data_IF_722974927082
#
_entry.id   IF_722974927082
#
_cell.length_a   1.000
_cell.length_b   1.000
_cell.length_c   1.000
_cell.angle_alpha   90.00
_cell.angle_beta   90.00
_cell.angle_gamma   90.00
#
_symmetry.space_group_name_H-M   'P 1'
#
loop_
_entity.id
_entity.type
_entity.pdbx_description
1 polymer ?
#
# COMPACT_ATOMS: atom_id res chain seq x y z
N UNK A 1 -62.60 30.50 28.49
CA UNK A 1 -61.18 30.96 28.72
C UNK A 1 -60.47 29.59 28.77
N UNK A 2 -59.51 29.80 27.67
CA UNK A 2 -58.56 28.24 27.62
C UNK A 2 -57.49 28.54 28.53
N UNK A 3 -56.90 28.19 29.24
CA UNK A 3 -55.86 27.90 30.13
C UNK A 3 -54.24 27.58 29.26
N UNK A 4 -53.76 28.60 28.86
CA UNK A 4 -51.86 28.63 28.57
C UNK A 4 -51.54 27.82 29.89
N UNK A 5 -50.56 26.80 29.57
CA UNK A 5 -48.81 26.98 29.83
C UNK A 5 -48.64 25.68 30.79
N UNK A 6 -47.48 25.17 30.06
CA UNK A 6 -46.25 24.34 30.80
C UNK A 6 -46.59 22.92 29.30
N UNK A 7 -45.35 23.17 29.23
CA UNK A 7 -44.72 22.56 28.27
C UNK A 7 -43.08 23.15 26.96
N UNK A 8 -42.39 23.93 28.16
CA UNK A 8 -40.78 23.20 27.17
C UNK A 8 -39.72 22.90 28.14
N UNK A 9 -39.62 23.11 29.41
CA UNK A 9 -38.53 22.57 30.17
C UNK A 9 -38.27 20.74 30.39
N UNK A 10 -39.11 19.94 29.94
CA UNK A 10 -38.52 18.42 30.11
C UNK A 10 -37.68 18.32 29.19
N UNK A 11 -38.15 18.53 28.02
CA UNK A 11 -37.55 18.31 26.53
C UNK A 11 -36.47 18.95 26.16
N UNK A 12 -36.04 19.71 26.77
CA UNK A 12 -34.85 20.73 26.67
C UNK A 12 -34.02 20.19 28.17
N UNK A 13 -33.79 19.64 28.78
CA UNK A 13 -33.29 18.91 30.00
C UNK A 13 -32.95 17.12 29.01
N UNK A 14 -34.05 16.68 28.53
CA UNK A 14 -33.56 15.53 28.10
C UNK A 14 -32.17 15.80 26.96
N UNK A 15 -32.66 17.08 26.15
CA UNK A 15 -31.60 16.90 24.77
C UNK A 15 -30.39 17.22 25.58
N UNK A 16 -30.35 18.24 26.72
CA UNK A 16 -29.07 18.59 27.22
C UNK A 16 -28.48 17.30 27.47
N UNK A 17 -28.91 16.80 28.70
CA UNK A 17 -28.26 15.63 28.77
C UNK A 17 -27.95 14.36 28.01
N UNK A 18 -28.39 13.98 26.66
CA UNK A 18 -28.22 13.25 25.88
C UNK A 18 -26.77 14.18 25.20
N UNK A 19 -26.61 15.23 25.03
CA UNK A 19 -25.71 16.35 24.30
C UNK A 19 -24.61 16.06 25.15
N UNK A 20 -24.49 16.03 26.88
CA UNK A 20 -23.55 16.44 27.67
C UNK A 20 -22.62 14.43 27.71
N UNK A 21 -23.52 13.45 27.80
CA UNK A 21 -23.19 12.18 27.69
C UNK A 21 -22.95 11.98 26.04
N UNK A 22 -23.27 12.66 25.07
CA UNK A 22 -22.02 12.23 23.21
C UNK A 22 -21.12 13.12 23.85
N UNK A 23 -21.27 14.12 24.18
CA UNK A 23 -19.61 15.14 24.56
C UNK A 23 -18.62 13.94 25.54
N UNK A 24 -19.27 13.26 26.20
CA UNK A 24 -18.58 12.61 27.42
C UNK A 24 -18.29 11.32 26.53
N UNK A 25 -18.99 10.72 26.16
CA UNK A 25 -18.22 9.99 25.39
C UNK A 25 -17.28 9.92 24.33
N UNK A 26 -17.67 10.99 23.45
CA UNK A 26 -16.30 11.39 22.51
C UNK A 26 -14.85 11.71 23.07
N UNK A 27 -15.18 12.36 24.90
CA UNK A 27 -13.98 13.02 25.00
C UNK A 27 -13.42 11.40 25.40
N UNK A 28 -13.96 10.38 26.09
CA UNK A 28 -13.64 9.28 26.56
C UNK A 28 -13.00 8.55 25.46
N UNK A 29 -13.90 8.59 24.30
CA UNK A 29 -13.28 7.91 22.83
C UNK A 29 -11.67 8.36 22.98
N UNK A 30 -11.71 10.06 22.37
CA UNK A 30 -10.25 10.44 22.41
C UNK A 30 -9.20 10.07 23.24
N UNK A 31 -9.59 10.03 24.91
CA UNK A 31 -8.83 9.48 25.58
C UNK A 31 -8.55 7.98 26.21
N UNK A 32 -8.99 7.66 25.41
CA UNK A 32 -8.57 5.95 25.67
C UNK A 32 -7.97 5.43 24.04
N UNK A 33 -8.29 6.43 22.88
CA UNK A 33 -7.52 6.35 21.61
C UNK A 33 -5.93 6.97 22.13
N UNK A 34 -5.48 8.16 22.50
CA UNK A 34 -4.52 8.58 23.35
C UNK A 34 -3.49 7.52 24.73
N UNK A 35 -4.17 6.83 25.54
CA UNK A 35 -3.92 5.80 26.21
C UNK A 35 -3.35 4.40 25.53
N UNK A 36 -3.59 4.18 24.49
CA UNK A 36 -2.82 3.21 23.23
C UNK A 36 -2.30 3.64 22.43
N UNK A 37 -1.77 4.49 22.54
CA UNK A 37 -0.74 5.30 21.14
C UNK A 37 0.43 4.61 21.39
N UNK A 38 1.45 3.97 20.22
CA UNK A 38 2.21 3.16 20.11
C UNK A 38 3.34 4.40 20.66
N UNK A 39 4.79 4.11 21.05
CA UNK A 39 5.27 5.33 21.10
C UNK A 39 5.70 6.08 19.81
N UNK A 40 5.48 7.30 20.05
CA UNK A 40 5.76 7.90 18.70
C UNK A 40 6.96 6.98 17.90
N UNK A 41 6.78 6.77 16.98
CA UNK A 41 7.64 5.97 16.27
C UNK A 41 7.76 6.90 15.12
N UNK A 42 9.19 7.97 15.19
CA UNK A 42 9.66 8.67 14.15
C UNK A 42 9.57 7.47 13.24
N UNK A 43 9.53 8.44 11.90
CA UNK A 43 10.05 8.01 10.68
C UNK A 43 11.74 7.20 10.75
N UNK A 44 11.54 6.25 10.45
CA UNK A 44 12.79 5.77 10.54
C UNK A 44 13.06 4.79 8.73
N UNK A 45 13.69 5.69 8.10
CA UNK A 45 14.32 5.01 6.64
C UNK A 45 15.11 3.60 6.49
N UNK A 46 14.99 2.37 5.94
CA UNK A 46 15.52 1.35 6.06
C UNK A 46 17.25 1.85 6.01
N UNK A 47 18.03 1.46 6.74
CA UNK A 47 19.50 1.96 6.77
C UNK A 47 20.18 1.44 5.35
N UNK A 48 19.47 0.16 4.72
CA UNK A 48 20.35 -0.11 3.49
C UNK A 48 19.48 0.39 2.02
N UNK A 49 18.38 0.88 2.32
CA UNK A 49 17.65 1.54 1.23
C UNK A 49 18.11 1.93 0.19
N UNK A 50 18.83 3.02 0.51
CA UNK A 50 19.54 3.92 -0.57
C UNK A 50 20.90 2.94 -1.14
N UNK A 51 21.64 2.58 -0.21
CA UNK A 51 22.74 1.22 -1.04
C UNK A 51 22.36 0.32 -1.64
N UNK A 52 20.82 -0.24 -1.69
CA UNK A 52 20.38 -1.55 -2.36
C UNK A 52 19.81 -1.11 -3.92
N UNK A 53 19.25 0.61 -3.81
CA UNK A 53 19.27 1.20 -5.12
C UNK A 53 20.53 0.97 -5.74
N UNK A 54 21.42 2.00 -5.38
CA UNK A 54 22.49 2.36 -5.95
C UNK A 54 22.96 0.92 -6.37
N UNK A 55 23.81 -0.13 -5.58
CA UNK A 55 24.45 -1.69 -6.15
C UNK A 55 22.95 -2.16 -7.22
N UNK A 56 22.02 -1.97 -7.08
CA UNK A 56 20.75 -2.95 -8.08
C UNK A 56 21.20 -2.36 -9.17
N UNK A 57 21.18 -3.72 -10.35
CA UNK A 57 21.69 -3.31 -11.66
C UNK A 57 20.20 -3.03 -12.36
N UNK A 58 19.16 -3.00 -11.36
CA UNK A 58 17.67 -2.58 -12.48
C UNK A 58 17.08 -3.37 -12.90
N UNK A 59 17.11 -4.54 -12.64
CA UNK A 59 16.35 -5.84 -13.02
C UNK A 59 15.68 -6.86 -11.78
N UNK A 60 14.34 -7.17 -12.38
CA UNK A 60 13.73 -8.44 -11.34
C UNK A 60 14.27 -9.37 -10.77
N UNK A 61 14.21 -9.28 -9.66
CA UNK A 61 14.98 -10.75 -8.79
C UNK A 61 13.54 -11.33 -8.15
N UNK A 62 12.30 -11.13 -7.86
CA UNK A 62 11.53 -11.70 -7.05
C UNK A 62 11.69 -11.00 -5.73
N UNK A 63 12.45 -9.55 -5.40
CA UNK A 63 12.86 -9.42 -4.41
C UNK A 63 11.69 -8.10 -3.88
N UNK A 64 11.97 -7.22 -2.85
CA UNK A 64 11.46 -6.10 -2.53
C UNK A 64 12.58 -5.49 -1.63
N UNK A 65 12.13 -3.94 -2.09
CA UNK A 65 13.35 -3.21 -0.82
C UNK A 65 12.28 -2.46 0.11
N UNK A 66 12.62 -2.76 1.81
CA UNK A 66 12.38 -2.11 2.45
C UNK A 66 12.61 -0.53 2.39
N UNK A 67 11.61 0.07 2.45
CA UNK A 67 11.60 1.73 2.19
C UNK A 67 11.67 2.18 3.86
N UNK A 68 11.34 1.91 4.82
CA UNK A 68 11.18 2.21 6.35
C UNK A 68 9.70 2.23 6.76
N UNK A 69 9.78 2.15 8.08
CA UNK A 69 8.30 2.55 8.89
C UNK A 69 7.56 3.52 8.10
N UNK A 70 5.84 3.52 8.53
CA UNK A 70 5.19 4.78 8.00
C UNK A 70 5.62 6.01 8.44
N UNK A 71 6.29 7.01 8.05
CA UNK A 71 5.96 9.15 8.40
C UNK A 71 4.55 9.12 9.19
N UNK A 72 4.97 10.16 9.94
CA UNK A 72 3.69 10.57 10.24
C UNK A 72 2.33 11.26 9.88
N UNK A 73 2.65 11.88 8.76
CA UNK A 73 1.60 12.45 7.98
C UNK A 73 1.17 11.47 7.25
N UNK A 74 1.61 10.09 6.81
CA UNK A 74 0.71 9.10 6.01
C UNK A 74 -0.15 7.94 7.61
N UNK A 75 0.50 8.29 8.91
CA UNK A 75 -0.23 7.88 9.80
C UNK A 75 -1.57 8.17 9.88
N UNK A 76 -1.06 9.39 9.75
CA UNK A 76 -2.61 10.49 10.03
C UNK A 76 -3.37 10.46 8.94
N UNK A 77 -3.66 10.57 8.26
CA UNK A 77 -4.43 10.02 6.62
C UNK A 77 -4.52 8.34 6.96
N UNK A 78 -4.58 7.61 7.82
CA UNK A 78 -4.75 6.67 8.10
C UNK A 78 -4.08 5.25 7.18
N UNK A 79 -3.15 5.73 6.79
CA UNK A 79 -2.07 4.43 6.81
C UNK A 79 -1.85 3.76 7.76
N UNK A 80 -1.61 2.41 7.57
CA UNK A 80 -1.66 1.73 8.52
C UNK A 80 -0.20 1.65 9.17
N UNK A 81 0.43 1.48 10.63
CA UNK A 81 1.65 1.30 10.90
C UNK A 81 2.15 0.04 11.03
N UNK A 82 2.12 -0.36 9.56
CA UNK A 82 3.27 -1.33 8.83
C UNK A 82 4.58 -1.19 8.14
N UNK A 83 5.67 -1.19 8.03
CA UNK A 83 6.66 -0.88 7.22
C UNK A 83 5.69 -0.40 5.65
N UNK A 84 7.09 -0.04 4.79
CA UNK A 84 6.54 0.19 3.37
C UNK A 84 7.41 -0.60 2.83
N UNK A 85 7.20 -0.95 1.55
CA UNK A 85 7.77 -2.23 0.57
C UNK A 85 7.54 -1.45 -0.79
N UNK A 86 8.94 -1.53 -1.67
CA UNK A 86 8.73 -1.19 -2.83
C UNK A 86 9.31 -2.31 -4.09
N UNK A 87 8.47 -3.04 -4.22
CA UNK A 87 8.56 -4.70 -5.03
C UNK A 87 9.84 -4.19 -6.26
N UNK A 88 10.50 -4.95 -6.49
CA UNK A 88 12.07 -4.92 -7.72
C UNK A 88 10.99 -5.15 -8.70
N UNK A 89 9.90 -5.82 -9.03
CA UNK A 89 9.61 -6.45 -10.37
C UNK A 89 8.48 -4.79 -10.89
N UNK A 90 8.20 -4.01 -9.25
CA UNK A 90 7.64 -2.60 -9.72
C UNK A 90 8.46 -1.61 -9.79
N UNK A 91 9.91 -1.08 -9.26
CA UNK A 91 10.55 -0.25 -9.43
C UNK A 91 11.39 -0.47 -10.83
N UNK A 92 11.64 -2.02 -11.35
CA UNK A 92 12.20 -2.29 -12.63
C UNK A 92 11.11 -1.92 -13.77
N UNK A 93 9.82 -1.91 -13.85
CA UNK A 93 9.03 -1.75 -14.55
C UNK A 93 8.82 0.04 -14.47
N UNK A 94 9.02 0.75 -13.64
CA UNK A 94 9.05 2.27 -13.38
C UNK A 94 10.38 2.80 -14.12
N UNK A 95 11.66 1.89 -13.84
CA UNK A 95 13.16 2.63 -14.32
C UNK A 95 12.85 2.24 -16.12
N UNK A 96 11.92 0.87 -16.56
CA UNK A 96 12.20 0.91 -18.00
C UNK A 96 11.08 1.89 -18.81
N UNK A 97 10.18 1.98 -17.78
CA UNK A 97 9.20 2.47 -18.94
C UNK A 97 8.96 4.25 -18.62
N UNK A 98 9.64 5.09 -17.81
CA UNK A 98 8.98 6.46 -17.36
C UNK A 98 10.23 6.78 -17.15
N UNK A 99 10.88 7.50 -18.62
CA UNK A 99 11.83 8.95 -18.49
C UNK A 99 12.38 9.44 -17.64
N UNK A 100 11.03 10.27 -17.02
CA UNK A 100 11.42 11.08 -15.51
C UNK A 100 12.12 10.00 -14.18
N UNK A 101 12.32 8.56 -14.01
CA UNK A 101 11.91 7.90 -13.40
C UNK A 101 13.86 7.36 -13.20
N UNK A 102 14.58 7.43 -12.43
CA UNK A 102 15.68 7.28 -12.52
C UNK A 102 16.07 6.58 -10.68
N UNK A 103 17.16 6.31 -10.64
CA UNK A 103 17.75 5.79 -9.32
C UNK A 103 17.44 7.05 -8.26
N UNK A 104 17.82 8.24 -8.55
CA UNK A 104 18.02 9.57 -7.72
C UNK A 104 16.73 9.21 -7.20
N UNK A 105 15.22 9.46 -8.15
CA UNK A 105 14.08 9.56 -8.07
C UNK A 105 14.07 8.71 -6.64
N UNK A 106 14.24 7.35 -7.06
CA UNK A 106 14.18 6.24 -5.91
C UNK A 106 14.18 6.07 -4.68
N UNK A 107 15.57 6.61 -4.73
CA UNK A 107 16.43 7.20 -3.70
C UNK A 107 16.02 8.31 -2.65
N UNK A 108 14.85 9.44 -3.63
CA UNK A 108 13.81 10.51 -2.79
C UNK A 108 13.06 9.52 -2.56
N UNK A 109 12.44 8.94 -2.32
CA UNK A 109 10.99 7.98 -2.08
C UNK A 109 10.74 8.46 -0.58
N UNK A 110 11.95 7.80 0.38
CA UNK A 110 11.51 7.57 2.05
C UNK A 110 11.67 9.80 2.41
N UNK A 111 12.25 10.63 1.27
CA UNK A 111 11.87 11.74 2.08
C UNK A 111 10.91 12.27 1.55
N UNK A 112 10.33 11.64 0.39
CA UNK A 112 8.67 12.38 -0.39
C UNK A 112 7.72 12.02 0.71
N UNK A 113 7.72 10.68 1.25
CA UNK A 113 7.23 9.97 2.23
C UNK A 113 7.07 11.09 3.63
N UNK A 114 8.13 11.36 3.70
CA UNK A 114 8.74 12.02 5.41
C UNK A 114 8.02 13.30 5.77
N UNK A 115 7.92 14.52 4.69
CA UNK A 115 7.63 15.58 3.81
C UNK A 115 7.01 15.85 3.21
N UNK A 116 5.63 15.59 2.88
CA UNK A 116 4.55 15.26 1.73
C UNK A 116 4.47 17.10 1.51
N UNK A 117 4.22 17.15 0.69
CA UNK A 117 3.33 18.84 -0.13
C UNK A 117 2.05 18.59 0.21
N UNK A 118 1.35 17.56 -0.98
CA UNK A 118 0.08 16.98 -0.32
C UNK A 118 0.03 15.41 -0.29
N UNK A 119 -0.88 15.04 0.13
CA UNK A 119 -1.44 13.38 0.21
C UNK A 119 -3.21 13.81 -0.27
N UNK A 120 -3.51 12.78 -1.15
CA UNK A 120 -4.76 12.80 -1.71
C UNK A 120 -4.98 11.20 -1.75
N UNK A 121 -6.38 10.95 -1.45
CA UNK A 121 -7.29 9.65 -1.68
C UNK A 121 -6.93 9.09 -3.37
N UNK A 122 -6.98 8.03 -3.52
CA UNK A 122 -7.02 7.51 -4.98
C UNK A 122 -7.75 6.23 -4.63
N UNK A 123 -8.07 5.23 -5.81
CA UNK A 123 -8.71 3.79 -6.01
C UNK A 123 -8.08 3.11 -5.52
N UNK A 124 -9.08 1.74 -5.46
CA UNK A 124 -8.40 0.80 -4.39
C UNK A 124 -7.60 0.82 -3.58
N UNK A 125 -7.63 1.24 -2.18
CA UNK A 125 -6.65 1.39 -0.96
C UNK A 125 -5.80 2.19 -1.59
N UNK A 126 -5.50 3.26 -2.45
CA UNK A 126 -4.43 4.07 -2.44
C UNK A 126 -4.47 5.25 -2.09
N UNK A 127 -3.25 5.55 -1.56
CA UNK A 127 -2.79 7.51 -1.33
C UNK A 127 -1.72 7.50 -2.24
N UNK A 128 -1.83 8.85 -3.00
CA UNK A 128 -1.40 9.64 -3.78
C UNK A 128 -0.40 10.76 -2.84
N UNK A 129 1.08 10.42 -2.27
CA UNK A 129 2.04 11.66 -2.28
C UNK A 129 2.67 12.07 -2.56
N UNK A 130 2.95 13.79 -2.69
CA UNK A 130 3.15 14.36 -3.87
C UNK A 130 4.49 14.84 -2.82
N UNK A 131 5.58 14.51 -3.43
CA UNK A 131 6.38 15.95 -3.21
C UNK A 131 7.37 17.26 -3.80
N UNK A 132 8.02 17.75 -3.07
CA UNK A 132 8.35 19.32 -3.42
C UNK A 132 9.03 19.12 -5.02
N UNK A 133 9.52 18.07 -5.19
CA UNK A 133 10.08 18.34 -6.80
C UNK A 133 8.88 17.91 -7.79
N UNK A 134 9.65 18.35 -8.87
CA UNK A 134 9.03 18.05 -10.35
C UNK A 134 9.86 17.28 -11.47
N UNK A 135 9.48 17.02 -12.52
CA UNK A 135 9.93 16.75 -13.24
C UNK A 135 10.41 17.73 -14.85
N UNK A 136 11.19 17.75 -15.40
CA UNK A 136 11.79 19.00 -16.31
C UNK A 136 10.51 19.35 -16.86
N UNK A 137 9.32 18.85 -17.31
CA UNK A 137 8.25 19.61 -17.77
C UNK A 137 6.77 20.44 -16.56
N UNK A 138 7.32 20.36 -15.37
CA UNK A 138 6.80 20.45 -14.27
C UNK A 138 5.75 20.05 -13.83
N UNK A 139 5.76 18.88 -13.61
CA UNK A 139 4.87 17.85 -13.76
C UNK A 139 5.49 17.29 -11.87
N UNK A 140 4.39 17.17 -11.03
CA UNK A 140 5.07 17.26 -9.84
C UNK A 140 5.13 15.33 -9.88
N UNK A 141 5.91 15.01 -8.77
CA UNK A 141 6.69 13.35 -8.44
C UNK A 141 5.75 13.28 -7.96
N UNK A 142 5.19 12.17 -8.22
CA UNK A 142 4.50 11.52 -6.87
C UNK A 142 4.80 10.09 -6.48
N UNK A 143 4.36 9.48 -5.32
CA UNK A 143 4.64 7.99 -4.80
C UNK A 143 3.06 7.63 -4.88
N UNK A 144 2.48 6.45 -5.08
CA UNK A 144 1.34 6.17 -5.06
C UNK A 144 1.44 4.41 -3.79
N UNK A 145 1.03 4.86 -2.89
CA UNK A 145 1.24 3.61 -1.65
C UNK A 145 -0.47 2.84 -1.22
N UNK A 146 -0.41 1.87 -1.77
CA UNK A 146 -1.09 1.01 -1.84
C UNK A 146 -1.11 0.22 -0.48
N UNK A 147 -2.48 -0.08 0.36
CA UNK A 147 -2.45 -0.98 1.54
C UNK A 147 -3.19 -1.70 0.87
N UNK A 148 -2.52 -2.90 1.23
CA UNK A 148 -2.72 -4.19 0.55
C UNK A 148 -2.65 -5.32 2.31
N UNK A 149 -4.52 -5.55 2.25
CA UNK A 149 -5.06 -6.28 3.20
C UNK A 149 -5.30 -7.89 2.90
N UNK A 150 -4.78 -8.97 2.68
CA UNK A 150 -5.10 -10.18 2.97
C UNK A 150 -5.63 -10.72 4.44
N UNK A 151 -6.77 -11.74 3.97
CA UNK A 151 -7.86 -12.07 5.13
C UNK A 151 -6.94 -13.77 4.75
N UNK A 152 -6.46 -14.43 5.57
CA UNK A 152 -5.95 -15.29 5.33
C UNK A 152 -6.65 -16.51 7.12
N UNK A 153 -6.81 -17.12 6.73
CA UNK A 153 -7.67 -18.20 8.26
C UNK A 153 -7.70 -17.53 9.37
N UNK A 154 -8.69 -16.37 9.04
CA UNK A 154 -9.32 -15.13 10.22
C UNK A 154 -8.04 -14.21 10.95
N UNK A 155 -6.77 -14.58 9.81
CA UNK A 155 -5.44 -13.36 10.14
C UNK A 155 -5.67 -12.33 9.11
N UNK A 156 -5.52 -11.41 9.56
CA UNK A 156 -5.42 -10.18 8.52
C UNK A 156 -4.09 -9.90 8.19
N UNK A 157 -3.25 -9.71 7.36
CA UNK A 157 -2.12 -9.66 7.04
C UNK A 157 -2.12 -8.29 6.14
N UNK A 158 -1.72 -7.02 6.67
CA UNK A 158 -1.72 -5.76 6.13
C UNK A 158 -0.68 -5.35 6.21
N UNK A 159 -0.02 -4.78 4.27
CA UNK A 159 1.64 -4.79 4.50
C UNK A 159 1.06 -3.35 3.60
N UNK A 160 2.04 -2.06 3.61
CA UNK A 160 1.76 -1.09 2.82
C UNK A 160 3.02 -1.46 1.49
N UNK A 161 2.78 -1.32 0.15
CA UNK A 161 3.50 -1.17 -0.83
C UNK A 161 3.45 0.22 -1.95
N UNK A 162 4.67 0.03 -2.23
CA UNK A 162 4.61 1.36 -3.28
C UNK A 162 4.19 0.65 -4.66
N UNK A 163 3.02 1.27 -5.57
CA UNK A 163 2.67 0.83 -6.14
C UNK A 163 2.85 1.34 -7.45
N UNK A 164 3.55 2.45 -7.90
CA UNK A 164 3.91 3.12 -8.73
C UNK A 164 5.25 4.52 -8.26
N UNK A 165 5.71 5.05 -8.59
CA UNK A 165 6.45 6.26 -8.81
C UNK A 165 6.59 7.22 -10.07
N UNK A 166 6.62 8.30 -10.31
CA UNK A 166 6.45 9.26 -11.61
C UNK A 166 6.03 10.53 -11.43
N UNK A 167 5.66 10.96 -12.60
CA UNK A 167 4.69 11.93 -12.68
C UNK A 167 3.47 12.28 -12.65
N UNK A 168 2.74 13.02 -12.10
CA UNK A 168 1.36 13.12 -12.45
C UNK A 168 0.66 13.80 -13.32
N UNK A 169 0.41 14.03 -14.37
CA UNK A 169 -0.58 15.20 -15.29
C UNK A 169 -1.58 14.75 -15.98
N UNK A 170 -2.16 13.31 -15.71
CA UNK A 170 -3.94 13.23 -15.64
C UNK A 170 -4.38 13.00 -14.15
N UNK A 171 -5.83 13.73 -14.13
CA UNK A 171 -6.29 14.09 -13.27
C UNK A 171 -5.75 15.29 -12.19
N UNK A 172 -5.00 14.84 -12.34
CA UNK A 172 -4.39 16.33 -11.45
C UNK A 172 -5.36 17.10 -10.36
N UNK A 173 -5.89 17.85 -11.22
CA UNK A 173 -7.12 18.82 -10.69
C UNK A 173 -8.31 18.15 -9.72
N UNK A 174 -8.43 16.49 -10.43
CA UNK A 174 -9.42 15.98 -9.13
C UNK A 174 -8.62 15.28 -8.03
N UNK A 175 -7.42 15.36 -7.93
CA UNK A 175 -6.53 14.81 -6.96
C UNK A 175 -6.12 15.65 -6.22
N UNK A 176 -6.53 17.12 -6.55
CA UNK A 176 -5.59 18.20 -5.81
C UNK A 176 -7.10 19.16 -5.75
N UNK A 177 -8.33 18.27 -4.99
CA UNK A 177 -9.62 19.09 -4.99
C UNK A 177 -9.87 18.98 -3.56
N UNK A 178 -10.50 20.15 -2.80
CA UNK A 178 -10.86 19.51 -1.28
C UNK A 178 -11.02 18.48 -1.34
N UNK A 179 -12.48 17.64 -1.80
CA UNK A 179 -12.87 16.78 -1.53
C UNK A 179 -12.08 15.44 -2.25
N UNK A 180 -11.19 15.33 -2.34
CA UNK A 180 -9.59 14.31 -2.42
C UNK A 180 -8.79 14.80 -1.55
N UNK A 181 -8.44 15.83 -1.38
CA UNK A 181 -6.99 16.04 -0.41
C UNK A 181 -7.31 15.62 0.98
N UNK A 182 -6.34 14.68 1.05
CA UNK A 182 -6.51 14.05 3.05
C UNK A 182 -5.25 14.68 3.94
N UNK A 183 -4.47 15.36 3.25
CA UNK A 183 -3.29 16.24 4.18
C UNK A 183 -2.70 17.20 3.12
N UNK A 184 -2.30 18.62 3.91
CA UNK A 184 -1.47 19.49 3.38
C UNK A 184 -0.14 19.60 3.75
N UNK A 185 1.09 19.87 3.29
CA UNK A 185 2.15 20.77 4.32
C UNK A 185 1.47 21.45 5.33
N UNK A 186 2.10 21.81 6.49
CA UNK A 186 1.76 22.88 7.45
C UNK A 186 2.70 24.10 7.24
N UNK A 187 3.45 23.86 6.45
CA UNK A 187 4.26 25.27 5.79
C UNK A 187 3.60 25.61 4.56
N UNK A 188 2.72 26.72 5.15
CA UNK A 188 1.23 27.11 4.33
C UNK A 188 2.76 28.00 3.13
N UNK A 189 3.51 28.33 3.19
CA UNK A 189 4.25 29.21 2.23
C UNK A 189 4.80 27.97 1.22
N UNK A 190 5.68 26.68 1.96
CA UNK A 190 6.03 25.95 0.95
C UNK A 190 4.79 25.05 -0.18
N UNK A 191 3.62 25.06 1.00
CA UNK A 191 2.04 24.42 -0.17
C UNK A 191 1.84 24.96 -0.74
N UNK A 192 1.82 26.34 -0.80
CA UNK A 192 1.04 27.85 -1.60
C UNK A 192 2.00 28.26 -2.83
N UNK A 193 3.12 27.71 -2.77
CA UNK A 193 3.98 27.71 -3.58
C UNK A 193 4.08 27.19 -5.10
N UNK A 194 3.87 25.52 -4.04
CA UNK A 194 3.75 24.50 -4.76
C UNK A 194 2.76 24.34 -5.88
N UNK A 195 1.10 24.70 -5.28
CA UNK A 195 0.08 25.09 -5.67
C UNK A 195 0.32 25.77 -7.34
N UNK A 196 0.92 27.27 -6.87
CA UNK A 196 0.84 28.39 -7.45
C UNK A 196 1.72 27.55 -8.70
N UNK A 197 3.32 27.03 -8.37
CA UNK A 197 3.84 26.64 -9.53
C UNK A 197 3.34 25.50 -10.78
N UNK A 198 2.56 24.46 -9.99
CA UNK A 198 1.05 24.08 -10.97
C UNK A 198 0.47 24.73 -11.79
N UNK A 199 0.05 26.33 -11.40
CA UNK A 199 -0.89 27.42 -12.05
C UNK A 199 -2.42 27.21 -10.97
N UNK A 200 -2.23 26.65 -10.03
CA UNK A 200 -3.29 26.22 -9.44
C UNK A 200 -4.00 26.76 -7.83
N UNK A 201 -4.92 27.25 -7.97
CA UNK A 201 -5.07 27.77 -6.17
C UNK A 201 -5.05 27.01 -5.01
N UNK A 202 -4.94 26.83 -4.05
CA UNK A 202 -4.57 26.15 -2.93
C UNK A 202 -6.12 25.59 -2.35
N UNK A 203 -6.22 24.59 -1.90
CA UNK A 203 -7.36 23.94 -1.80
C UNK A 203 -8.08 24.62 -0.75
N UNK A 204 -9.39 24.82 -0.34
CA UNK A 204 -9.61 25.33 0.88
C UNK A 204 -9.42 26.87 0.98
N UNK A 205 -9.45 27.22 -0.03
CA UNK A 205 -9.22 29.15 -0.24
C UNK A 205 -7.61 29.15 0.41
N UNK A 206 -6.85 28.28 0.46
CA UNK A 206 -5.52 28.01 1.56
C UNK A 206 -5.48 28.55 2.75
N UNK A 207 -6.47 28.14 3.37
CA UNK A 207 -7.03 27.95 4.89
C UNK A 207 -6.93 26.97 5.71
N UNK A 208 -6.75 25.89 5.08
CA UNK A 208 -6.67 24.57 5.77
C UNK A 208 -5.20 24.38 5.43
N UNK A 209 -4.17 23.47 6.00
CA UNK A 209 -3.26 22.77 6.46
C UNK A 209 -3.42 21.15 7.84
N UNK A 210 -2.10 20.72 6.77
CA UNK A 210 -2.00 19.50 7.87
C UNK A 210 -2.94 18.58 7.31
N UNK A 211 -3.33 17.60 8.23
CA UNK A 211 -4.54 16.84 8.54
C UNK A 211 -5.50 17.32 7.80
N UNK A 212 -6.19 16.86 6.67
CA UNK A 212 -7.69 17.14 6.58
C UNK A 212 -8.70 16.58 6.54
N UNK A 213 -8.15 15.26 6.76
CA UNK A 213 -9.14 14.19 6.66
C UNK A 213 -8.33 12.90 6.81
N UNK A 214 -8.71 11.78 7.56
CA UNK A 214 -8.68 10.02 7.51
C UNK A 214 -8.87 9.26 6.02
N UNK A 215 -9.06 8.48 6.18
CA UNK A 215 -9.90 7.55 5.27
C UNK A 215 -9.33 5.57 5.89
N UNK A 216 -10.33 4.94 6.17
CA UNK A 216 -10.14 3.49 6.57
C UNK A 216 -9.76 2.67 5.27
N UNK A 217 -9.25 2.08 4.97
CA UNK A 217 -9.15 1.22 4.14
C UNK A 217 -9.69 -0.50 4.22
N UNK A 218 -10.30 -0.69 3.58
CA UNK A 218 -10.74 -2.04 2.97
C UNK A 218 -9.78 -3.26 3.29
N UNK A 219 -10.15 -4.64 3.74
CA UNK A 219 -9.81 -5.05 4.17
C UNK A 219 -9.96 -6.25 2.81
N UNK A 220 -9.08 -7.14 1.69
CA UNK A 220 -10.05 -7.96 0.92
C UNK A 220 -10.17 -9.10 1.08
N UNK A 221 -10.57 -9.42 0.89
CA UNK A 221 -11.03 -11.29 1.17
C UNK A 221 -10.64 -11.90 0.29
N UNK A 222 -9.69 -12.69 -0.09
CA UNK A 222 -8.93 -13.70 -0.73
C UNK A 222 -9.51 -15.01 -0.36
N UNK A 223 -11.00 -15.19 -1.24
CA UNK A 223 -10.96 -16.58 -1.85
C UNK A 223 -9.71 -17.14 -2.41
N UNK A 224 -9.42 -18.32 -1.80
CA UNK A 224 -7.93 -18.92 -2.56
C UNK A 224 -7.89 -19.39 -4.36
N UNK A 225 -8.22 -17.92 -5.04
CA UNK A 225 -7.84 -18.26 -6.35
C UNK A 225 -6.49 -17.54 -6.35
N UNK A 226 -5.22 -17.73 -6.03
CA UNK A 226 -4.30 -17.71 -7.29
C UNK A 226 -5.01 -16.42 -8.41
N UNK A 227 -4.47 -15.03 -8.27
CA UNK A 227 -4.58 -14.05 -9.24
C UNK A 227 -4.44 -14.24 -10.85
N UNK A 228 -4.64 -15.28 -11.69
CA UNK A 228 -3.99 -15.69 -12.78
C UNK A 228 -4.00 -14.59 -13.68
N UNK A 229 -5.29 -13.96 -13.81
CA UNK A 229 -5.13 -12.77 -14.72
C UNK A 229 -4.49 -11.62 -15.25
N UNK A 230 -3.89 -11.64 -13.84
CA UNK A 230 -2.52 -10.11 -13.69
C UNK A 230 -1.64 -10.86 -14.09
N UNK A 231 -0.65 -12.16 -13.73
CA UNK A 231 0.38 -12.71 -14.35
C UNK A 231 0.29 -13.21 -15.53
N UNK A 232 -0.99 -13.81 -16.26
CA UNK A 232 -1.21 -13.92 -17.59
C UNK A 232 -0.85 -12.76 -18.34
N UNK A 233 -1.43 -11.64 -18.05
CA UNK A 233 -1.51 -10.90 -19.09
C UNK A 233 0.28 -10.22 -19.26
N UNK A 234 0.83 -9.91 -17.78
CA UNK A 234 2.41 -9.74 -17.80
C UNK A 234 3.41 -10.91 -18.48
N UNK A 235 3.08 -11.94 -18.81
CA UNK A 235 3.33 -13.13 -19.29
C UNK A 235 3.46 -12.75 -20.91
N UNK A 236 2.17 -12.80 -21.71
CA UNK A 236 2.05 -12.15 -22.92
C UNK A 236 2.63 -11.16 -23.31
N UNK A 237 2.93 -9.79 -22.77
CA UNK A 237 3.57 -8.89 -22.96
C UNK A 237 4.79 -9.14 -23.00
N UNK A 238 5.16 -9.89 -22.20
CA UNK A 238 7.08 -10.45 -22.11
C UNK A 238 7.33 -11.11 -23.45
N UNK A 239 6.35 -11.66 -23.59
CA UNK A 239 6.36 -12.87 -25.18
C UNK A 239 5.95 -12.19 -26.34
N UNK A 240 5.31 -11.05 -26.21
CA UNK A 240 5.16 -10.18 -27.27
C UNK A 240 6.40 -9.62 -27.80
N UNK A 241 6.91 -9.20 -26.20
CA UNK A 241 8.75 -8.01 -26.35
C UNK A 241 9.57 -8.99 -26.74
N UNK A 242 9.62 -10.90 -26.60
CA UNK A 242 10.98 -11.36 -26.88
C UNK A 242 10.54 -11.75 -28.48
N UNK A 243 9.23 -11.73 -28.76
CA UNK A 243 9.50 -12.14 -30.61
C UNK A 243 9.65 -10.60 -31.58
N UNK A 244 9.78 -9.39 -31.10
CA UNK A 244 10.08 -8.44 -31.49
C UNK A 244 11.90 -7.79 -31.29
N UNK A 245 12.26 -9.12 -31.00
CA UNK A 245 13.83 -9.18 -30.63
C UNK A 245 14.33 -9.66 -31.44
N UNK A 246 13.97 -11.19 -31.98
CA UNK A 246 14.77 -12.29 -32.21
C UNK A 246 14.56 -11.80 -34.15
N UNK A 247 15.57 -11.12 -34.68
CA UNK A 247 15.23 -11.22 -36.32
C UNK A 247 15.77 -12.52 -37.38
N UNK A 248 14.07 -12.90 -37.40
CA UNK A 248 14.01 -13.81 -38.14
C UNK A 248 13.16 -14.05 -38.86
N UNK A 249 13.26 -14.60 -40.07
CA UNK A 249 12.78 -13.98 -41.26
C UNK A 249 11.48 -13.78 -41.64
N UNK A 250 10.94 -13.26 -41.78
CA UNK A 250 9.15 -13.01 -42.78
C UNK A 250 8.62 -14.46 -43.28
N UNK A 251 7.58 -15.39 -42.78
CA UNK A 251 6.95 -16.28 -42.52
C UNK A 251 6.70 -17.26 -41.72
N UNK A 252 6.22 -16.92 -40.53
CA UNK A 252 5.08 -18.19 -40.16
C UNK A 252 4.86 -17.76 -38.65
N UNK A 253 3.73 -16.97 -37.96
CA UNK A 253 2.63 -16.37 -37.17
C UNK A 253 2.40 -17.97 -36.40
N UNK A 254 2.87 -18.84 -35.30
CA UNK A 254 2.43 -19.79 -34.51
C UNK A 254 0.96 -19.76 -34.44
N UNK A 255 0.50 -20.78 -34.77
CA UNK A 255 -1.01 -20.87 -35.24
C UNK A 255 -2.00 -20.96 -33.70
N UNK A 256 -3.01 -20.96 -33.83
CA UNK A 256 -3.82 -20.68 -32.40
C UNK A 256 -3.81 -22.02 -32.06
N UNK A 257 -3.34 -23.24 -32.43
CA UNK A 257 -3.56 -24.54 -31.67
C UNK A 257 -2.29 -24.47 -31.22
N UNK A 258 -0.90 -24.64 -31.84
CA UNK A 258 0.16 -24.13 -30.91
C UNK A 258 0.14 -23.32 -29.85
N UNK A 259 -0.24 -21.97 -29.82
CA UNK A 259 -0.04 -21.33 -28.60
C UNK A 259 -1.32 -22.09 -27.86
N UNK A 260 -2.28 -22.62 -27.90
CA UNK A 260 -3.36 -23.20 -27.02
C UNK A 260 -2.31 -24.60 -26.13
N UNK A 261 -1.89 -25.10 -27.20
CA UNK A 261 -1.34 -26.30 -26.47
C UNK A 261 -0.05 -25.63 -25.57
N UNK A 262 0.46 -24.41 -26.03
CA UNK A 262 1.77 -24.30 -25.35
C UNK A 262 1.45 -23.33 -23.67
N UNK A 263 0.14 -23.21 -23.49
CA UNK A 263 -0.52 -22.20 -22.25
C UNK A 263 -1.21 -23.83 -21.59
N UNK A 264 -1.06 -25.14 -22.07
CA UNK A 264 -1.92 -26.31 -21.75
C UNK A 264 -0.69 -26.80 -20.68
N UNK A 265 0.80 -26.18 -21.70
CA UNK A 265 1.95 -27.20 -21.11
C UNK A 265 2.57 -26.53 -19.84
N UNK A 266 2.71 -24.99 -19.94
CA UNK A 266 2.74 -23.93 -18.88
C UNK A 266 2.23 -24.09 -17.72
N UNK A 267 0.72 -24.01 -17.76
CA UNK A 267 -0.08 -24.28 -16.90
C UNK A 267 0.27 -25.44 -16.39
N UNK A 268 0.36 -26.88 -16.85
CA UNK A 268 0.31 -28.29 -16.36
C UNK A 268 2.02 -28.24 -15.68
N UNK A 269 2.76 -27.21 -16.26
CA UNK A 269 3.91 -27.68 -15.12
C UNK A 269 4.14 -26.76 -14.08
N UNK A 270 3.31 -25.17 -13.96
CA UNK A 270 3.10 -24.46 -12.62
C UNK A 270 2.41 -25.58 -11.86
N UNK A 271 1.23 -25.98 -12.34
CA UNK A 271 0.85 -26.87 -11.19
C UNK A 271 1.25 -28.43 -11.16
N UNK A 272 2.46 -29.06 -11.24
CA UNK A 272 3.17 -29.74 -11.14
C UNK A 272 3.95 -29.46 -10.15
N UNK A 273 4.72 -27.97 -10.64
CA UNK A 273 5.28 -26.97 -9.42
C UNK A 273 4.75 -27.30 -8.14
N UNK A 274 3.90 -26.26 -8.17
CA UNK A 274 2.87 -26.44 -7.30
C UNK A 274 2.30 -27.60 -5.99
N UNK A 275 1.86 -29.01 -6.89
CA UNK A 275 1.38 -29.59 -6.13
C UNK A 275 3.09 -30.73 -5.81
N UNK A 276 4.45 -30.11 -6.04
CA UNK A 276 5.34 -30.41 -5.82
C UNK A 276 6.23 -29.94 -4.61
N UNK A 277 5.52 -28.12 -4.43
CA UNK A 277 6.37 -27.59 -3.39
C UNK A 277 4.96 -28.24 -1.86
N UNK A 278 3.94 -28.57 -2.58
CA UNK A 278 2.85 -28.54 -1.41
C UNK A 278 3.21 -29.98 -0.59
N UNK A 279 3.42 -31.10 -1.49
CA UNK A 279 3.93 -32.49 -1.21
C UNK A 279 5.32 -32.10 -0.22
N UNK A 280 6.18 -31.39 -0.66
CA UNK A 280 7.57 -31.15 0.18
C UNK A 280 6.92 -30.30 1.68
N UNK A 281 6.32 -29.34 1.13
CA UNK A 281 6.07 -28.98 2.73
C UNK A 281 4.93 -29.88 3.58
N UNK A 282 4.07 -30.60 3.15
CA UNK A 282 3.68 -31.85 3.74
C UNK A 282 4.90 -32.99 4.11
N UNK A 283 5.68 -33.29 3.99
CA UNK A 283 6.80 -34.46 3.92
C UNK A 283 7.55 -33.57 5.18
N UNK A 284 7.73 -32.12 5.01
CA UNK A 284 8.95 -31.24 5.95
C UNK A 284 7.41 -31.33 7.64
N UNK A 285 6.41 -31.26 7.24
CA UNK A 285 5.33 -31.39 8.60
C UNK A 285 5.21 -32.83 9.28
N UNK A 286 5.40 -33.76 8.15
CA UNK A 286 5.38 -34.90 8.93
C UNK A 286 6.47 -35.33 9.68
N UNK A 287 8.00 -35.02 9.46
CA UNK A 287 9.24 -35.29 9.97
C UNK A 287 8.93 -34.28 10.88
N UNK A 288 8.91 -32.93 10.81
CA UNK A 288 8.64 -32.05 12.57
C UNK A 288 7.60 -32.89 13.31
N UNK A 289 6.36 -33.33 12.98
CA UNK A 289 5.71 -34.18 14.03
C UNK A 289 6.14 -35.06 14.48
N UNK A 290 6.80 -36.06 13.65
CA UNK A 290 7.70 -37.45 14.36
C UNK A 290 8.54 -37.21 15.25
N UNK A 291 9.71 -36.33 14.88
CA UNK A 291 10.37 -35.69 16.03
C UNK A 291 9.97 -35.08 16.83
N UNK A 292 8.87 -34.79 17.16
CA UNK A 292 7.81 -34.17 18.54
C UNK A 292 6.88 -35.27 18.67
N UNK A 293 6.95 -36.27 18.23
CA UNK A 293 6.52 -37.24 18.88
C UNK A 293 7.34 -38.10 19.51
N UNK A 294 8.64 -38.24 18.98
CA UNK A 294 10.05 -38.64 20.02
C UNK A 294 9.85 -38.09 21.15
N UNK A 295 10.26 -36.56 20.55
CA UNK A 295 10.70 -35.84 22.42
C UNK A 295 9.28 -35.55 23.64
N UNK A 296 8.28 -36.30 22.63
CA UNK A 296 7.31 -36.42 24.20
C UNK A 296 7.48 -38.20 24.50
N UNK A 297 7.72 -39.11 23.85
CA UNK A 297 8.15 -40.06 24.65
C UNK A 297 9.37 -40.14 25.37
N UNK A 298 10.52 -39.50 24.92
CA UNK A 298 11.53 -39.62 25.54
C UNK A 298 10.84 -38.74 27.03
N UNK A 299 9.84 -37.62 26.88
CA UNK A 299 10.05 -37.12 28.07
C UNK A 299 9.47 -37.75 29.12
N UNK A 300 8.21 -38.49 28.67
CA UNK A 300 7.43 -39.50 29.50
C UNK A 300 7.76 -40.90 30.14
N UNK A 301 9.06 -41.03 29.25
CA UNK A 301 9.93 -41.86 30.26
C UNK A 301 10.65 -41.56 30.94
N UNK A 302 11.34 -40.80 31.13
CA UNK A 302 11.82 -39.89 32.09
C UNK A 302 10.76 -39.39 33.56
N UNK A 303 9.76 -39.33 33.49
CA UNK A 303 8.60 -39.35 34.25
C UNK A 303 7.97 -40.46 34.63
N UNK A 304 8.43 -41.60 34.42
CA UNK A 304 7.97 -42.66 34.97
C UNK A 304 9.37 -44.05 34.50
N UNK A 305 10.09 -43.38 35.60
CA UNK A 305 11.62 -44.50 35.64
C UNK A 305 10.46 -46.08 35.61
N UNK A 306 10.71 -47.20 35.01
CA UNK A 306 10.22 -48.88 35.35
C UNK A 306 11.61 -48.86 36.35
#
# INVERSE_FOLDING_TARGET
>A
MIPKGEKPARATQIMESQRTELQRTAQNRKAMQNKNAPPEQKFAVDKYYIRQIDQWDGKDYGGAFRVGTVPEPLLQVGVPNKDIWFDQSKAAKQLAEKQEVNKEVLKEIPKLLETPIAISGSYDNTVLVFGEQYDEHGSPIVVAVRINSTNRRNHITQVNKIRSVGTRTHNLDKLLKDDNILYLNPNKKEAKNWFNALGRSTPFGGTKFGLIRSVAFETVEVKQEFSIDDDVAELNEQFRQRMAEDDTPEGLAPDDEQIKDYHALAKAEKERRAKNATANALKNRIKASEKSIDAHRATQRIKNPT
#
